data_IF_585909442127
#
_entry.id   IF_585909442127
#
_cell.length_a   1.000
_cell.length_b   1.000
_cell.length_c   1.000
_cell.angle_alpha   90.00
_cell.angle_beta   90.00
_cell.angle_gamma   90.00
#
_symmetry.space_group_name_H-M   'P 1'
#
loop_
_entity.id
_entity.type
_entity.pdbx_description
1 polymer ?
#
# COMPACT_ATOMS: atom_id res chain seq x y z
N UNK A 1 8.54 3.12 11.55
CA UNK A 1 9.37 2.14 10.63
C UNK A 1 10.74 1.58 11.49
N UNK A 2 11.55 2.57 11.36
CA UNK A 2 12.99 2.09 11.81
C UNK A 2 13.09 1.48 13.34
N UNK A 3 11.90 1.96 14.17
CA UNK A 3 12.07 1.38 15.79
C UNK A 3 11.41 0.06 15.74
N UNK A 4 10.28 -0.08 15.15
CA UNK A 4 9.43 -1.19 14.47
C UNK A 4 10.01 -2.55 14.11
N UNK A 5 11.26 -2.22 13.18
CA UNK A 5 11.51 -2.89 12.41
C UNK A 5 13.13 -3.55 12.97
N UNK A 6 13.05 -2.88 14.63
CA UNK A 6 14.20 -3.46 15.64
C UNK A 6 13.16 -4.91 16.39
N UNK A 7 12.33 -4.89 16.43
CA UNK A 7 10.90 -5.40 17.42
C UNK A 7 10.93 -6.81 16.59
N UNK A 8 10.90 -7.04 15.02
CA UNK A 8 10.75 -8.01 14.22
C UNK A 8 9.48 -8.83 13.95
N UNK A 9 8.47 -8.11 14.82
CA UNK A 9 7.15 -8.55 14.93
C UNK A 9 6.36 -8.74 13.70
N UNK A 10 5.13 -8.69 13.43
CA UNK A 10 3.66 -8.93 12.84
C UNK A 10 3.57 -7.41 12.44
N UNK A 11 3.26 -6.54 11.17
CA UNK A 11 2.83 -5.90 10.90
C UNK A 11 1.73 -5.03 10.71
N UNK A 12 1.06 -4.44 11.87
CA UNK A 12 -0.01 -4.71 12.12
C UNK A 12 -1.47 -3.42 12.21
N UNK A 13 -2.80 -3.06 11.82
CA UNK A 13 -3.30 -1.32 12.32
C UNK A 13 -3.23 -0.88 13.54
N UNK A 14 -3.01 -1.57 14.45
CA UNK A 14 -2.72 -1.41 15.80
C UNK A 14 -1.05 -0.91 16.46
N UNK A 15 -0.47 -0.74 15.34
CA UNK A 15 0.95 -0.11 15.59
C UNK A 15 1.30 1.34 15.99
N UNK A 16 1.95 2.34 15.92
CA UNK A 16 2.02 3.58 16.00
C UNK A 16 2.44 3.95 14.94
N UNK A 17 2.72 3.24 14.11
CA UNK A 17 3.27 3.88 12.48
C UNK A 17 1.82 3.76 11.27
N UNK A 18 0.79 2.84 12.38
CA UNK A 18 -0.55 2.82 11.26
C UNK A 18 -1.38 4.35 11.45
N UNK A 19 -1.17 4.65 13.09
CA UNK A 19 -1.80 5.63 13.53
C UNK A 19 -1.61 7.31 12.44
N UNK A 20 -2.89 7.91 12.17
CA UNK A 20 -2.34 8.80 11.29
C UNK A 20 -1.84 10.07 12.07
N UNK A 21 -1.42 11.04 11.96
CA UNK A 21 -0.70 12.14 12.76
C UNK A 21 -1.86 13.17 12.27
N UNK A 22 -2.35 13.31 13.32
CA UNK A 22 -3.49 14.47 13.25
C UNK A 22 -3.08 15.73 13.39
N UNK A 23 -3.35 17.00 12.50
CA UNK A 23 -2.49 18.26 11.80
C UNK A 23 -2.11 18.93 12.99
N UNK A 24 -0.80 18.88 13.58
CA UNK A 24 -0.46 19.83 14.63
C UNK A 24 0.55 20.87 14.20
N UNK A 25 0.63 21.02 15.18
CA UNK A 25 1.90 22.66 15.09
C UNK A 25 3.55 22.36 14.90
N UNK A 26 4.10 22.08 13.93
CA UNK A 26 5.38 21.95 13.33
C UNK A 26 6.27 22.21 14.96
N UNK A 27 6.75 22.58 15.88
CA UNK A 27 7.34 23.43 16.64
C UNK A 27 7.07 22.51 18.17
N UNK A 28 5.71 21.70 17.88
CA UNK A 28 5.31 21.11 19.00
C UNK A 28 5.91 19.45 18.53
N UNK A 29 5.97 19.22 17.40
CA UNK A 29 6.36 18.09 17.03
C UNK A 29 8.07 17.76 16.96
N UNK A 30 8.65 18.96 16.77
CA UNK A 30 10.04 18.96 16.79
C UNK A 30 10.54 19.11 18.61
N UNK A 31 9.75 19.71 19.46
CA UNK A 31 10.03 19.86 20.92
C UNK A 31 9.89 18.14 21.13
N UNK A 32 8.78 17.49 20.54
CA UNK A 32 9.24 16.00 20.99
C UNK A 32 10.39 14.99 20.53
N UNK A 33 10.32 15.19 19.41
CA UNK A 33 11.31 14.65 18.92
C UNK A 33 13.64 14.93 19.76
N UNK A 34 13.58 16.40 19.77
CA UNK A 34 14.79 16.64 20.78
C UNK A 34 14.86 16.30 22.14
N UNK A 35 15.30 15.33 22.43
CA UNK A 35 15.55 15.81 24.21
C UNK A 35 16.40 16.47 24.51
N UNK A 36 16.83 17.20 23.79
CA UNK A 36 17.72 18.66 24.29
C UNK A 36 17.13 19.70 23.69
N UNK A 37 16.90 20.71 24.64
CA UNK A 37 15.85 21.54 24.29
C UNK A 37 16.78 22.97 23.83
N UNK A 38 16.96 22.59 22.21
CA UNK A 38 16.85 24.22 21.82
C UNK A 38 15.55 24.75 21.10
N UNK A 39 15.42 25.70 22.68
CA UNK A 39 14.25 26.52 21.56
C UNK A 39 14.92 27.83 20.54
N UNK A 40 14.46 27.30 19.47
CA UNK A 40 14.81 27.80 18.12
C UNK A 40 13.75 28.69 18.08
N UNK A 41 13.94 30.20 18.58
CA UNK A 41 12.90 31.07 18.36
C UNK A 41 12.78 31.76 17.21
N UNK A 42 12.74 31.36 15.78
CA UNK A 42 12.65 31.49 14.72
C UNK A 42 11.33 31.72 14.64
N UNK A 43 10.81 32.96 14.17
CA UNK A 43 9.23 33.27 14.00
C UNK A 43 8.33 32.33 13.09
N UNK A 44 8.92 31.84 12.23
CA UNK A 44 9.02 31.14 10.79
C UNK A 44 8.42 30.13 11.05
N UNK A 45 8.42 29.12 12.20
CA UNK A 45 7.78 27.92 12.26
C UNK A 45 6.37 27.98 13.04
N UNK A 46 6.13 29.29 13.73
CA UNK A 46 4.95 29.20 14.61
C UNK A 46 3.64 28.87 14.07
N UNK A 47 3.46 29.37 12.98
CA UNK A 47 2.00 28.68 11.91
C UNK A 47 2.27 27.56 10.86
N UNK A 48 3.37 26.75 11.40
CA UNK A 48 3.31 25.28 10.39
C UNK A 48 2.95 24.38 10.94
N UNK A 49 2.31 23.55 10.65
CA UNK A 49 1.57 22.48 10.41
C UNK A 49 1.93 21.23 9.99
N UNK A 50 2.03 20.09 10.19
CA UNK A 50 2.15 19.10 9.94
C UNK A 50 0.79 17.79 10.41
N UNK A 51 0.57 17.53 9.00
CA UNK A 51 -0.23 16.22 9.34
C UNK A 51 0.27 15.18 8.56
N UNK A 52 0.38 13.58 8.55
CA UNK A 52 0.84 12.49 7.89
C UNK A 52 -0.29 11.15 8.28
N UNK A 53 0.31 10.82 7.16
CA UNK A 53 0.06 8.87 7.48
C UNK A 53 1.00 8.40 6.60
N UNK A 54 1.44 6.89 7.10
CA UNK A 54 1.76 5.75 7.17
C UNK A 54 1.03 4.65 6.23
N UNK A 55 0.97 4.15 5.33
CA UNK A 55 0.03 2.78 5.03
C UNK A 55 1.03 1.79 4.60
N UNK A 56 0.76 0.81 4.84
CA UNK A 56 1.27 -0.31 4.27
C UNK A 56 1.02 -0.48 2.50
N UNK A 57 2.50 -0.59 2.02
CA UNK A 57 2.10 -0.74 0.55
C UNK A 57 1.76 -2.11 0.12
N UNK A 58 2.32 -3.17 1.11
CA UNK A 58 1.77 -4.49 0.73
C UNK A 58 0.63 -5.11 1.29
N UNK A 59 -0.36 -4.13 1.76
CA UNK A 59 -1.76 -4.03 2.04
C UNK A 59 -3.23 -4.38 0.53
N UNK A 60 -2.20 -4.01 -0.65
CA UNK A 60 -2.40 -4.17 -1.37
C UNK A 60 -1.75 -5.13 -2.50
N UNK A 61 -3.11 -5.45 -3.91
CA UNK A 61 -2.23 -6.64 -4.56
C UNK A 61 -1.48 -5.67 -5.15
N UNK A 62 -0.45 -6.07 -5.49
CA UNK A 62 1.37 -5.84 -6.01
C UNK A 62 1.04 -6.11 -7.88
N UNK A 63 0.97 -4.97 -8.64
CA UNK A 63 0.96 -5.28 -10.08
C UNK A 63 2.05 -6.23 -10.57
N UNK A 64 3.18 -5.58 -9.84
CA UNK A 64 4.50 -6.59 -10.02
C UNK A 64 4.30 -7.98 -10.12
N UNK A 65 3.92 -8.69 -9.45
CA UNK A 65 3.30 -9.79 -9.35
C UNK A 65 2.42 -10.53 -10.82
N UNK A 66 1.74 -9.79 -11.41
CA UNK A 66 1.48 -9.92 -12.87
C UNK A 66 2.71 -10.99 -13.59
N UNK A 67 3.65 -10.22 -13.52
CA UNK A 67 5.26 -11.46 -14.24
C UNK A 67 5.43 -12.43 -13.38
N UNK A 68 5.76 -13.32 -13.71
CA UNK A 68 6.88 -13.95 -13.78
C UNK A 68 8.04 -14.73 -14.41
N UNK A 69 8.86 -14.27 -14.43
CA UNK A 69 9.50 -14.41 -15.42
C UNK A 69 9.46 -13.75 -16.66
N UNK A 70 9.39 -14.28 -17.72
CA UNK A 70 8.96 -14.06 -19.11
C UNK A 70 7.77 -14.44 -19.39
N UNK A 71 6.88 -14.72 -18.82
CA UNK A 71 5.03 -14.93 -19.10
C UNK A 71 4.52 -14.25 -17.82
N UNK A 72 3.11 -13.91 -18.28
CA UNK A 72 2.13 -13.48 -17.09
C UNK A 72 2.26 -14.98 -16.58
N UNK A 73 2.19 -14.36 -15.16
CA UNK A 73 1.26 -15.13 -13.91
C UNK A 73 -0.16 -15.79 -14.05
N UNK A 74 -0.46 -16.72 -14.57
CA UNK A 74 -1.67 -17.12 -14.15
C UNK A 74 -2.38 -17.00 -13.43
N UNK A 75 -1.68 -17.58 -11.48
CA UNK A 75 -2.61 -17.12 -10.82
C UNK A 75 -2.44 -15.64 -9.73
N UNK A 76 -1.87 -14.76 -10.65
CA UNK A 76 -1.93 -13.31 -10.39
C UNK A 76 -3.16 -12.60 -11.07
N UNK A 77 -2.96 -13.14 -12.31
CA UNK A 77 -4.09 -12.80 -13.76
C UNK A 77 -5.54 -13.24 -12.63
N UNK A 78 -5.85 -14.02 -12.10
CA UNK A 78 -7.26 -14.64 -11.67
C UNK A 78 -7.49 -13.44 -10.46
N UNK A 79 -6.52 -13.38 -9.88
CA UNK A 79 -6.77 -12.70 -8.34
C UNK A 79 -7.03 -11.30 -8.81
N UNK A 80 -6.34 -10.70 -9.80
CA UNK A 80 -6.79 -9.50 -10.73
C UNK A 80 -8.18 -9.34 -11.15
N UNK A 81 -7.84 -10.22 -11.51
CA UNK A 81 -9.46 -10.41 -12.23
C UNK A 81 -10.88 -10.42 -11.40
N UNK A 82 -10.37 -11.52 -9.93
CA UNK A 82 -11.44 -11.29 -8.97
C UNK A 82 -11.93 -9.67 -8.75
N UNK A 83 -10.34 -8.95 -8.41
CA UNK A 83 -10.56 -7.35 -8.36
C UNK A 83 -11.74 -6.76 -8.98
N UNK A 84 -11.14 -7.04 -10.87
CA UNK A 84 -11.88 -6.46 -11.29
C UNK A 84 -13.60 -6.35 -11.65
N UNK A 85 -13.81 -7.84 -11.30
CA UNK A 85 -15.32 -8.24 -11.10
C UNK A 85 -16.10 -7.22 -9.71
N UNK A 86 -15.33 -7.65 -8.85
CA UNK A 86 -16.00 -6.68 -7.29
C UNK A 86 -15.58 -5.29 -7.90
N UNK A 87 -15.15 -4.83 -8.28
CA UNK A 87 -15.21 -3.21 -8.60
C UNK A 87 -15.95 -2.69 -9.82
N UNK A 88 -16.69 -3.58 -10.06
CA UNK A 88 -17.34 -3.50 -11.52
C UNK A 88 -16.73 -3.40 -12.54
N UNK A 89 -15.39 -3.80 -12.84
CA UNK A 89 -14.76 -3.30 -14.01
C UNK A 89 -14.39 -4.62 -14.76
N UNK A 90 -14.26 -3.91 -16.16
CA UNK A 90 -14.22 -5.40 -17.24
C UNK A 90 -13.01 -6.10 -16.95
N UNK A 91 -12.88 -7.52 -16.50
CA UNK A 91 -12.45 -8.52 -15.95
C UNK A 91 -11.26 -8.56 -17.37
N UNK A 92 -11.54 -8.54 -18.64
CA UNK A 92 -10.88 -8.53 -19.72
C UNK A 92 -9.41 -7.14 -19.54
N UNK A 93 -9.80 -6.18 -19.01
CA UNK A 93 -8.64 -4.94 -18.92
C UNK A 93 -7.88 -5.52 -17.82
N UNK A 94 -7.78 -6.86 -17.24
CA UNK A 94 -6.51 -7.18 -15.93
C UNK A 94 -5.69 -8.01 -17.19
N UNK A 95 -6.43 -8.48 -18.16
CA UNK A 95 -5.57 -9.78 -19.50
C UNK A 95 -4.74 -8.26 -20.20
N UNK A 96 -5.17 -7.31 -20.17
CA UNK A 96 -4.11 -6.11 -20.77
C UNK A 96 -3.35 -5.95 -20.20
N UNK A 97 -3.52 -5.56 -18.89
CA UNK A 97 -2.76 -5.11 -18.10
C UNK A 97 -1.94 -5.91 -18.01
N UNK A 98 -1.95 -6.83 -17.60
CA UNK A 98 -1.05 -8.20 -17.62
C UNK A 98 0.22 -8.25 -18.40
N UNK A 99 -0.52 -8.03 -19.81
CA UNK A 99 0.18 -8.13 -20.85
C UNK A 99 0.80 -7.15 -20.92
N UNK A 100 0.51 -5.98 -21.05
CA UNK A 100 1.53 -4.73 -21.09
C UNK A 100 2.71 -5.03 -19.98
N UNK A 101 2.44 -5.16 -18.73
CA UNK A 101 3.21 -4.64 -17.91
C UNK A 101 4.47 -5.89 -18.28
N UNK A 102 3.94 -7.14 -18.64
CA UNK A 102 4.80 -8.75 -19.35
C UNK A 102 5.78 -7.48 -20.67
N UNK A 103 5.36 -6.83 -21.46
CA UNK A 103 6.33 -5.91 -22.33
C UNK A 103 7.01 -5.07 -21.62
N UNK A 104 6.66 -4.46 -20.96
CA UNK A 104 7.29 -3.67 -19.92
C UNK A 104 8.88 -3.94 -19.20
N UNK A 105 8.31 -5.30 -18.71
CA UNK A 105 9.51 -5.65 -17.98
C UNK A 105 10.35 -6.65 -19.17
N UNK A 106 10.03 -6.53 -20.59
CA UNK A 106 10.98 -7.08 -21.01
C UNK A 106 12.30 -6.42 -21.60
N UNK A 107 13.26 -7.20 -21.65
CA UNK A 107 14.36 -6.88 -21.96
C UNK A 107 14.52 -6.56 -23.22
N UNK A 108 13.87 -7.40 -24.06
CA UNK A 108 13.82 -6.94 -25.35
C UNK A 108 14.46 -5.12 -26.16
N UNK A 109 14.57 -5.33 -26.96
CA UNK A 109 14.94 -3.73 -27.86
C UNK A 109 13.38 -3.86 -28.37
N UNK A 110 12.35 -3.72 -27.76
CA UNK A 110 11.10 -3.43 -28.68
C UNK A 110 11.14 -1.77 -28.35
N UNK A 111 11.40 -1.04 -29.46
CA UNK A 111 10.91 0.48 -29.27
C UNK A 111 9.22 0.81 -29.00
N UNK A 112 8.54 -0.19 -28.95
CA UNK A 112 7.17 0.13 -29.09
C UNK A 112 6.83 -0.34 -27.32
N UNK A 113 7.79 -0.73 -26.76
CA UNK A 113 7.18 -1.24 -25.26
C UNK A 113 6.71 -0.13 -24.67
N UNK A 114 6.01 -0.19 -23.64
CA UNK A 114 5.41 0.31 -22.37
C UNK A 114 6.46 0.87 -21.75
N UNK A 115 6.24 2.09 -20.98
CA UNK A 115 7.47 2.36 -19.96
C UNK A 115 6.99 1.70 -18.61
N UNK A 116 8.13 1.06 -18.04
CA UNK A 116 8.07 0.49 -16.41
C UNK A 116 7.07 1.16 -16.16
N UNK A 117 5.86 1.04 -15.42
CA UNK A 117 5.11 2.17 -13.68
C UNK A 117 6.10 1.47 -13.12
N UNK A 118 6.22 3.12 -12.23
CA UNK A 118 6.81 3.13 -10.60
C UNK A 118 5.22 3.21 -9.82
N UNK A 119 4.46 4.10 -10.23
CA UNK A 119 3.17 4.71 -9.53
C UNK A 119 2.12 3.77 -9.96
N UNK A 120 0.93 3.96 -8.99
CA UNK A 120 -0.47 2.87 -10.03
C UNK A 120 -1.09 4.24 -10.84
N UNK A 121 -0.84 5.62 -10.64
CA UNK A 121 -1.01 6.61 -11.92
C UNK A 121 -0.21 6.30 -13.34
N UNK A 122 0.87 5.89 -13.09
CA UNK A 122 1.30 5.26 -14.58
C UNK A 122 0.59 4.13 -15.14
N UNK A 123 -0.23 3.94 -14.73
CA UNK A 123 -0.97 2.33 -15.26
C UNK A 123 -1.31 2.85 -16.72
N UNK A 124 -1.65 4.31 -16.78
CA UNK A 124 -2.10 4.23 -17.85
C UNK A 124 -1.05 4.27 -19.09
N UNK A 125 -0.16 4.26 -18.84
CA UNK A 125 0.87 3.83 -19.74
C UNK A 125 0.64 2.78 -20.26
N UNK A 126 -0.10 1.63 -19.80
CA UNK A 126 -0.07 0.05 -19.80
C UNK A 126 -1.44 0.43 -20.53
N UNK A 127 -2.25 1.47 -20.59
CA UNK A 127 -3.32 1.01 -21.50
C UNK A 127 -5.05 1.40 -20.53
N UNK A 128 -4.86 1.43 -18.89
CA UNK A 128 -5.88 1.83 -18.67
C UNK A 128 -6.22 2.63 -18.58
N UNK A 129 -7.88 3.07 -18.84
CA UNK A 129 -8.28 4.53 -18.47
C UNK A 129 -8.00 4.96 -17.41
N UNK A 130 -7.53 6.27 -17.09
CA UNK A 130 -7.47 7.25 -15.67
C UNK A 130 -8.95 6.76 -14.91
N UNK A 131 -9.88 6.80 -15.09
CA UNK A 131 -10.99 6.37 -14.30
C UNK A 131 -10.96 5.28 -13.85
N UNK A 132 -10.71 4.51 -14.46
CA UNK A 132 -10.23 2.64 -13.95
C UNK A 132 -9.56 2.92 -12.84
N UNK A 133 -8.04 3.64 -13.27
CA UNK A 133 -7.07 3.47 -12.80
C UNK A 133 -7.09 3.81 -11.16
N UNK A 134 -8.17 5.12 -10.85
CA UNK A 134 -8.73 6.14 -9.85
C UNK A 134 -9.33 5.01 -8.98
N UNK A 135 -9.82 4.41 -9.61
CA UNK A 135 -11.20 3.08 -8.90
C UNK A 135 -9.77 1.85 -8.52
N UNK A 136 -9.34 1.93 -9.07
CA UNK A 136 -8.16 1.03 -8.63
C UNK A 136 -7.06 0.81 -7.56
N UNK A 137 -6.71 2.23 -7.63
CA UNK A 137 -5.50 2.89 -6.64
C UNK A 137 -5.91 2.48 -5.25
N UNK A 138 -7.03 2.78 -4.32
CA UNK A 138 -7.42 2.03 -3.42
C UNK A 138 -6.38 0.42 -2.86
N UNK A 139 -6.86 -0.51 -3.55
CA UNK A 139 -6.60 -1.79 -3.54
C UNK A 139 -4.99 -2.47 -4.10
N UNK A 140 -4.82 -1.88 -5.29
CA UNK A 140 -3.39 -1.93 -5.80
C UNK A 140 -2.42 -1.37 -5.32
N UNK A 141 -1.27 -1.96 -5.95
CA UNK A 141 0.30 -1.41 -5.58
C UNK A 141 1.33 -1.14 -6.82
N UNK A 142 2.22 -0.61 -7.04
CA UNK A 142 2.93 -0.97 -7.71
C UNK A 142 4.87 -0.93 -6.86
N UNK A 143 5.45 -2.51 -6.76
CA UNK A 143 6.44 -2.61 -5.99
C UNK A 143 7.28 -2.61 -7.13
N UNK A 144 8.79 -2.91 -6.75
CA UNK A 144 9.77 -3.08 -7.54
C UNK A 144 10.11 -4.48 -7.78
N UNK A 145 9.68 -5.20 -7.03
CA UNK A 145 9.51 -6.56 -7.19
C UNK A 145 8.22 -7.51 -6.48
N UNK A 146 8.17 -9.01 -6.97
CA UNK A 146 6.88 -9.64 -6.61
C UNK A 146 6.85 -9.56 -4.83
N UNK A 147 5.49 -9.40 -4.17
CA UNK A 147 5.48 -8.99 -2.55
C UNK A 147 4.24 -9.83 -2.70
N UNK A 148 4.11 -10.62 -1.28
CA UNK A 148 2.75 -11.06 -0.45
C UNK A 148 1.96 -10.29 -0.17
N UNK A 149 0.54 -10.30 0.01
CA UNK A 149 -0.12 -10.03 0.79
C UNK A 149 -0.30 -9.73 2.19
N UNK A 150 -0.51 -8.52 2.74
CA UNK A 150 0.20 -8.83 3.93
C UNK A 150 -1.36 -8.90 4.72
N UNK A 151 -1.60 -9.72 5.71
CA UNK A 151 -3.42 -10.43 6.24
C UNK A 151 -3.95 -9.33 7.25
N UNK A 152 -2.92 -8.61 7.98
CA UNK A 152 -2.78 -7.83 9.00
C UNK A 152 -2.95 -6.33 8.53
N UNK A 153 -3.08 -6.46 7.27
CA UNK A 153 -3.17 -4.60 6.99
C UNK A 153 -4.07 -4.71 5.49
N UNK A 154 -4.71 -5.57 4.99
CA UNK A 154 -5.05 -5.81 3.63
C UNK A 154 -7.00 -5.83 3.94
N UNK A 155 -7.60 -4.75 2.89
CA UNK A 155 -8.70 -4.68 2.56
C UNK A 155 -9.40 -5.79 2.65
N UNK A 156 -11.04 -5.96 3.12
CA UNK A 156 -11.72 -7.71 2.82
C UNK A 156 -11.75 -7.11 1.10
N UNK A 157 -11.54 -6.65 0.45
CA UNK A 157 -11.58 -6.37 -0.68
C UNK A 157 -10.56 -7.27 -1.32
N UNK A 158 -9.17 -6.81 -0.89
CA UNK A 158 -8.00 -7.09 -1.50
C UNK A 158 -8.03 -9.29 -0.81
N UNK A 159 -8.14 -9.04 0.38
CA UNK A 159 -8.08 -10.21 1.02
C UNK A 159 -8.96 -11.34 0.28
N UNK A 160 -10.33 -11.09 -0.16
CA UNK A 160 -10.98 -11.77 -0.87
C UNK A 160 -10.39 -12.08 -2.52
N UNK A 161 -10.02 -10.99 -3.30
CA UNK A 161 -9.57 -10.51 -4.91
C UNK A 161 -7.93 -11.96 -4.16
N UNK A 162 -7.19 -11.47 -3.65
CA UNK A 162 -6.25 -12.41 -3.54
C UNK A 162 -6.39 -14.05 -3.43
N UNK A 163 -7.73 -14.49 -2.62
CA UNK A 163 -7.64 -15.91 -2.62
C UNK A 163 -7.36 -16.14 -1.28
N UNK A 164 -7.19 -15.42 -0.15
CA UNK A 164 -7.37 -15.41 1.24
C UNK A 164 -8.23 -15.37 1.60
N UNK A 165 -9.52 -15.35 0.75
CA UNK A 165 -11.31 -16.14 1.41
C UNK A 165 -11.79 -16.04 0.30
N UNK A 166 -12.61 -17.17 -0.24
CA UNK A 166 -13.59 -17.65 -0.57
C UNK A 166 -14.39 -16.94 -1.36
N UNK A 167 -14.82 -15.83 -0.29
CA UNK A 167 -16.01 -14.79 -0.28
C UNK A 167 -15.68 -13.76 0.20
N UNK A 168 -16.48 -12.37 0.18
CA UNK A 168 -16.09 -11.16 0.84
C UNK A 168 -16.80 -11.31 2.20
N UNK A 169 -17.19 -12.17 2.54
CA UNK A 169 -18.01 -12.59 3.80
C UNK A 169 -16.89 -12.95 4.73
N UNK A 170 -16.11 -14.17 4.24
CA UNK A 170 -15.35 -14.89 5.13
C UNK A 170 -13.88 -13.78 4.91
N UNK A 171 -13.89 -12.65 3.96
CA UNK A 171 -13.07 -12.29 4.06
C UNK A 171 -13.13 -11.01 5.28
N UNK A 172 -14.36 -10.73 5.43
CA UNK A 172 -14.67 -9.46 6.18
C UNK A 172 -14.30 -10.56 8.11
N UNK A 173 -14.54 -11.47 7.93
CA UNK A 173 -14.53 -12.35 9.08
C UNK A 173 -12.39 -12.59 9.12
N UNK A 174 -11.86 -12.32 8.40
CA UNK A 174 -10.41 -12.25 9.00
C UNK A 174 -10.20 -10.95 9.04
N UNK A 175 -11.36 -9.48 8.38
CA UNK A 175 -10.81 -8.42 9.24
C UNK A 175 -11.38 -8.48 10.35
N UNK A 176 -12.29 -8.71 10.49
CA UNK A 176 -12.57 -8.72 12.40
C UNK A 176 -11.99 -9.50 13.02
N UNK A 177 -11.77 -10.50 12.76
CA UNK A 177 -10.74 -11.84 13.83
C UNK A 177 -9.43 -10.63 14.00
N UNK A 178 -8.65 -10.16 12.84
CA UNK A 178 -7.29 -9.26 13.37
C UNK A 178 -7.68 -7.91 13.83
N UNK A 179 -8.97 -7.48 13.85
CA UNK A 179 -9.01 -6.18 15.10
C UNK A 179 -9.11 -6.49 16.52
N UNK A 180 -9.70 -7.68 16.75
CA UNK A 180 -9.37 -8.40 18.15
C UNK A 180 -7.82 -8.64 18.41
N UNK A 181 -7.50 -9.53 17.87
CA UNK A 181 -5.96 -9.89 18.11
C UNK A 181 -4.89 -10.19 16.71
N UNK A 182 -4.18 -9.24 16.18
CA UNK A 182 -3.57 -10.13 14.88
C UNK A 182 -3.53 -10.66 14.46
N UNK A 183 -2.98 -11.50 13.60
CA UNK A 183 -2.13 -12.97 12.80
C UNK A 183 -0.68 -12.92 13.53
N UNK A 184 -0.38 -14.07 13.77
CA UNK A 184 0.77 -13.92 14.27
C UNK A 184 1.66 -15.07 13.26
N UNK A 185 0.96 -15.43 12.36
CA UNK A 185 1.89 -16.21 11.23
C UNK A 185 0.14 -16.20 10.09
N UNK A 186 0.42 -16.51 9.00
CA UNK A 186 -0.50 -16.24 8.13
C UNK A 186 -1.33 -17.84 7.77
N UNK A 187 -0.52 -18.72 8.18
CA UNK A 187 -1.30 -20.28 8.44
C UNK A 187 -2.24 -19.92 8.86
N UNK A 188 -2.44 -19.68 10.72
CA UNK A 188 -3.60 -19.53 11.58
C UNK A 188 -4.94 -18.29 10.77
N UNK A 189 -4.06 -17.56 10.21
CA UNK A 189 -5.15 -16.87 9.51
C UNK A 189 -6.12 -17.35 8.53
N UNK A 190 -5.51 -17.81 7.30
CA UNK A 190 -6.05 -18.64 6.70
C UNK A 190 -6.87 -20.16 6.95
N UNK A 191 -6.99 -20.70 7.91
CA UNK A 191 -7.72 -21.76 8.24
C UNK A 191 -9.09 -20.95 9.30
N UNK A 192 -9.18 -19.83 9.52
CA UNK A 192 -10.04 -19.44 10.40
C UNK A 192 -11.62 -19.53 8.89
N UNK A 193 -11.15 -19.21 7.75
CA UNK A 193 -11.70 -18.91 6.42
C UNK A 193 -11.99 -19.97 5.35
N UNK A 194 -10.90 -20.73 5.68
CA UNK A 194 -10.74 -22.10 4.32
C UNK A 194 -11.09 -23.54 5.58
N UNK A 195 -11.89 -24.25 5.10
CA UNK A 195 -12.67 -25.12 4.78
C UNK A 195 -11.75 -26.81 4.35
N UNK A 196 -10.30 -26.12 3.66
CA UNK A 196 -9.72 -27.39 2.98
C UNK A 196 -9.88 -28.01 2.21
N UNK A 197 -10.64 -27.33 1.32
CA UNK A 197 -10.68 -27.48 -0.32
C UNK A 197 -10.31 -26.88 -0.91
N UNK A 198 -9.63 -26.02 -0.93
CA UNK A 198 -8.56 -24.99 -1.29
C UNK A 198 -7.63 -24.51 -0.93
N UNK A 199 -6.54 -24.74 -0.09
CA UNK A 199 -5.60 -24.48 0.24
C UNK A 199 -4.79 -23.38 -0.20
N UNK A 200 -5.14 -21.92 0.01
CA UNK A 200 -4.15 -20.74 -1.03
C UNK A 200 -2.38 -21.04 -0.92
N UNK A 201 -1.81 -21.11 -1.75
CA UNK A 201 -0.66 -20.69 -1.55
C UNK A 201 0.30 -19.67 -0.39
N UNK A 202 0.70 -20.64 0.52
CA UNK A 202 0.63 -19.72 1.91
C UNK A 202 2.16 -18.85 1.63
N UNK A 203 2.79 -18.99 0.68
CA UNK A 203 4.06 -17.72 0.30
C UNK A 203 3.70 -16.72 -0.59
N UNK A 204 1.78 -16.77 -0.67
CA UNK A 204 1.29 -15.61 -1.42
C UNK A 204 0.69 -14.78 0.03
N UNK A 205 1.26 -14.83 1.00
CA UNK A 205 0.32 -14.46 2.27
C UNK A 205 1.80 -14.00 2.92
N UNK A 206 1.76 -12.60 3.75
CA UNK A 206 2.57 -12.56 4.98
C UNK A 206 1.49 -11.57 5.93
N UNK A 207 2.65 -11.56 7.16
CA UNK A 207 1.91 -11.66 8.59
C UNK A 207 2.80 -9.65 8.51
N UNK A 208 3.83 -9.25 7.85
CA UNK A 208 5.09 -8.40 7.24
C UNK A 208 5.18 -7.77 5.99
N UNK A 209 5.46 -6.79 6.76
CA UNK A 209 5.57 -5.93 5.18
C UNK A 209 7.27 -5.02 5.21
N UNK A 210 7.08 -4.74 3.97
CA UNK A 210 9.13 -4.22 3.85
C UNK A 210 8.62 -2.56 3.07
N UNK A 211 7.51 -2.30 2.62
CA UNK A 211 7.15 -1.68 1.63
C UNK A 211 6.33 -0.77 2.19
N UNK A 212 6.00 0.87 2.56
CA UNK A 212 5.12 1.39 2.79
C UNK A 212 5.42 2.62 1.96
N UNK A 213 3.99 3.13 2.01
CA UNK A 213 4.05 4.43 1.47
C UNK A 213 3.69 5.70 2.74
N UNK A 214 4.14 6.65 2.63
CA UNK A 214 4.36 7.72 3.76
C UNK A 214 3.45 9.11 3.02
N UNK A 215 2.75 9.27 3.75
CA UNK A 215 2.15 10.68 2.92
C UNK A 215 2.17 11.43 3.52
N UNK A 216 2.57 13.27 4.10
CA UNK A 216 2.97 13.87 4.64
C UNK A 216 2.03 15.61 3.93
N UNK A 217 1.48 16.33 5.00
CA UNK A 217 1.37 17.25 4.64
C UNK A 217 1.68 18.83 5.62
N UNK A 218 2.22 19.54 4.96
CA UNK A 218 2.79 20.62 5.36
C UNK A 218 2.08 21.55 5.33
N UNK A 219 1.45 22.56 6.13
CA UNK A 219 0.92 23.61 6.07
C UNK A 219 1.76 24.91 6.44
N UNK A 220 1.98 25.83 5.56
CA UNK A 220 2.41 27.11 6.23
C UNK A 220 1.50 28.47 5.78
N UNK A 221 0.98 28.99 6.97
CA UNK A 221 0.10 29.53 6.59
C UNK A 221 -1.30 29.45 5.52
N UNK A 222 -1.21 29.91 3.99
CA UNK A 222 -2.10 29.16 3.12
C UNK A 222 -1.66 28.55 2.19
N UNK A 223 0.06 28.52 2.16
CA UNK A 223 0.61 27.81 1.32
C UNK A 223 0.74 25.94 1.80
N UNK A 224 -0.06 25.34 1.20
CA UNK A 224 -0.30 23.69 1.26
C UNK A 224 0.99 23.31 0.79
N UNK A 225 1.64 21.57 1.14
CA UNK A 225 2.73 21.18 0.14
C UNK A 225 2.71 19.77 0.83
N UNK A 226 2.11 18.91 0.17
CA UNK A 226 1.76 17.84 0.12
C UNK A 226 3.00 16.78 -0.47
N UNK A 227 3.46 16.11 0.44
CA UNK A 227 4.59 14.89 -0.06
C UNK A 227 3.72 13.08 -0.25
N UNK A 228 4.00 12.34 -1.05
CA UNK A 228 4.26 11.40 -0.97
C UNK A 228 5.40 10.52 -1.50
N UNK A 229 5.57 9.33 -0.64
CA UNK A 229 7.25 8.81 -0.95
C UNK A 229 6.81 7.25 -0.67
N UNK A 230 7.41 6.58 -1.34
CA UNK A 230 7.09 4.66 -1.32
C UNK A 230 8.80 4.67 -0.41
N UNK A 231 8.72 3.97 0.57
CA UNK A 231 9.67 3.62 1.44
C UNK A 231 10.33 1.98 1.18
N UNK A 232 11.32 1.92 1.53
CA UNK A 232 11.33 0.15 1.47
C UNK A 232 12.25 0.37 3.51
N UNK A 233 11.63 -0.66 3.54
CA UNK A 233 12.21 -1.18 5.81
C UNK A 233 13.17 -2.10 5.07
N UNK A 234 14.58 -2.15 5.67
CA UNK A 234 15.08 -3.69 5.44
C UNK A 234 15.37 -3.87 7.11
N UNK A 235 15.15 -4.15 7.93
CA UNK A 235 15.57 -4.50 9.37
C UNK A 235 15.41 -2.97 9.83
N UNK A 236 16.44 -2.24 10.51
CA UNK A 236 16.52 -0.80 10.94
C UNK A 236 16.62 -0.51 10.07
N UNK A 237 17.14 -0.07 8.90
CA UNK A 237 17.04 0.43 7.52
C UNK A 237 15.78 0.70 6.49
N UNK A 238 15.71 2.48 6.46
CA UNK A 238 14.82 2.90 5.66
C UNK A 238 14.83 3.81 5.00
N UNK A 239 14.87 2.87 2.95
CA UNK A 239 15.00 3.89 2.19
C UNK A 239 13.62 4.54 1.83
N UNK A 240 14.00 5.80 0.88
CA UNK A 240 12.83 5.94 -0.09
C UNK A 240 13.52 5.48 -1.27
N UNK A 241 12.58 5.22 -1.98
CA UNK A 241 12.72 4.24 -3.73
C UNK A 241 11.96 5.61 -4.55
N UNK A 242 11.16 6.45 -4.22
CA UNK A 242 10.55 7.50 -4.71
C UNK A 242 10.08 8.34 -3.88
N UNK A 243 10.08 9.56 -4.49
CA UNK A 243 9.18 10.78 -4.22
C UNK A 243 8.60 11.84 -4.80
N UNK A 244 7.16 12.51 -4.77
CA UNK A 244 6.34 13.02 -5.29
C UNK A 244 5.87 14.05 -4.32
N UNK A 245 5.84 15.39 -4.97
CA UNK A 245 5.23 16.88 -3.82
C UNK A 245 4.50 17.10 -5.10
N UNK A 246 3.74 18.05 -4.67
CA UNK A 246 2.34 18.61 -5.01
C UNK A 246 0.72 18.28 -4.59
N UNK A 247 0.22 18.65 -5.47
CA UNK A 247 -1.31 18.24 -4.63
C UNK A 247 -1.35 16.93 -5.15
N UNK A 248 -1.98 16.05 -4.26
CA UNK A 248 -1.90 14.56 -4.02
C UNK A 248 -3.17 14.69 -3.84
N UNK A 249 -4.00 13.70 -5.45
CA UNK A 249 -5.66 12.86 -4.89
C UNK A 249 -5.58 11.92 -3.76
N UNK A 250 -6.77 12.40 -3.32
CA UNK A 250 -7.27 11.41 -1.51
C UNK A 250 -6.29 11.68 -0.41
N UNK A 251 -5.39 12.49 -0.23
CA UNK A 251 -4.80 13.18 0.86
C UNK A 251 -5.47 13.76 1.60
N UNK A 252 -6.35 14.25 1.36
CA UNK A 252 -7.32 15.05 2.14
C UNK A 252 -8.75 14.52 2.62
N UNK A 253 -9.08 13.01 2.22
CA UNK A 253 -9.72 11.98 2.06
C UNK A 253 -9.33 11.37 3.44
N UNK A 254 -8.02 10.91 3.19
CA UNK A 254 -7.28 10.24 3.91
C UNK A 254 -7.05 10.74 5.67
N UNK A 255 -6.79 11.91 5.35
CA UNK A 255 -6.37 12.66 6.67
C UNK A 255 -7.55 13.36 7.56
N UNK A 256 -8.92 13.09 6.82
CA UNK A 256 -9.85 13.69 7.40
C UNK A 256 -10.25 13.26 9.00
N UNK A 257 -11.00 13.64 9.86
CA UNK A 257 -10.89 12.50 10.90
C UNK A 257 -12.15 11.94 10.97
N UNK A 258 -11.81 10.76 11.72
CA UNK A 258 -12.93 9.91 11.65
C UNK A 258 -14.21 10.00 12.50
N UNK A 259 -15.27 10.49 11.23
CA UNK A 259 -16.87 10.75 12.41
C UNK A 259 -16.71 9.61 13.37
N UNK A 260 -16.85 9.78 14.30
CA UNK A 260 -16.87 8.97 15.74
C UNK A 260 -18.50 8.59 16.05
#
# INVERSE_FOLDING_TARGET
LSADGRSGGPDHLAEPWAVPLQEARLSTFLAAGDGDGVQDNTTDTRDAFLSGQIVDAQSRLNVMNLVDGDKVSATALVRFGRLFELLGLPRAQASVLANQMLRATSTSADDSAPLMPYRVDDLVWLGLPAPMVAVLAPYITVLPISTPVNLNTASAEVLYASGAADDLAAAQTLVAARQNTHFKNAKDALKLVSDGSDNPNINDFAIASRYFEVRGRLRLEQTIVEERSLVQRDGNTVKTLWRERGAIAGLDEALAPVAR
#
